data_IF_726751174523
#
_entry.id   IF_726751174523
#
_cell.length_a   1.000
_cell.length_b   1.000
_cell.length_c   1.000
_cell.angle_alpha   90.00
_cell.angle_beta   90.00
_cell.angle_gamma   90.00
#
_symmetry.space_group_name_H-M   'P 1'
#
loop_
_entity.id
_entity.type
_entity.pdbx_description
1 polymer ?
#
# COMPACT_ATOMS: atom_id res chain seq x y z
N UNK A 1 -14.88 10.86 8.55
CA UNK A 1 -13.61 11.67 8.14
C UNK A 1 -12.26 11.25 8.61
N UNK A 2 -11.54 10.78 8.32
CA UNK A 2 -9.84 10.57 9.21
C UNK A 2 -9.29 11.98 9.17
N UNK A 3 -8.72 12.34 10.53
CA UNK A 3 -8.30 13.40 10.81
C UNK A 3 -6.35 13.60 9.98
N UNK A 4 -6.43 14.52 9.36
CA UNK A 4 -5.22 14.83 8.74
C UNK A 4 -4.64 15.67 9.64
N UNK A 5 -3.10 15.50 10.78
CA UNK A 5 -2.09 16.44 10.77
C UNK A 5 -1.11 16.37 10.01
N UNK A 6 -0.57 17.77 9.75
CA UNK A 6 1.05 18.03 9.07
C UNK A 6 2.27 17.57 10.22
N UNK A 7 3.12 17.33 9.73
CA UNK A 7 4.35 16.78 10.75
C UNK A 7 5.69 17.45 9.86
N UNK A 8 7.12 17.36 10.80
CA UNK A 8 8.17 17.42 9.82
C UNK A 8 8.98 16.31 8.87
N UNK A 9 7.73 15.29 9.00
CA UNK A 9 8.09 14.18 7.98
C UNK A 9 7.41 13.72 7.17
N UNK A 10 6.19 14.28 7.18
CA UNK A 10 4.84 13.88 6.15
C UNK A 10 3.77 14.83 6.94
N UNK A 11 2.37 13.71 6.45
CA UNK A 11 0.90 13.68 7.37
C UNK A 11 0.33 12.60 7.92
N UNK A 12 0.27 12.59 9.07
CA UNK A 12 -0.52 11.55 9.69
C UNK A 12 -1.82 11.66 9.49
N UNK A 13 -2.58 9.97 9.51
CA UNK A 13 -3.66 9.89 9.37
C UNK A 13 -4.13 8.75 10.29
N UNK A 14 -5.17 8.57 10.85
CA UNK A 14 -5.61 7.43 12.08
C UNK A 14 -6.87 8.31 13.14
N UNK A 15 -6.60 7.08 14.26
CA UNK A 15 -6.42 6.08 13.94
C UNK A 15 -7.22 5.01 12.91
N UNK A 16 -6.94 3.71 12.20
CA UNK A 16 -7.58 2.84 11.67
C UNK A 16 -8.80 2.13 12.74
N UNK A 17 -9.09 1.35 12.16
CA UNK A 17 -10.23 0.60 13.42
C UNK A 17 -9.73 0.01 14.57
N UNK A 18 -8.50 -0.94 14.49
CA UNK A 18 -7.71 -1.58 15.00
C UNK A 18 -7.01 -0.83 15.69
N UNK A 19 -6.76 0.52 15.84
CA UNK A 19 -5.78 1.62 16.80
C UNK A 19 -4.73 2.10 15.57
N UNK A 20 -4.11 2.08 14.52
CA UNK A 20 -3.02 2.16 14.00
C UNK A 20 -3.25 3.68 13.18
N UNK A 21 -1.87 4.16 13.66
CA UNK A 21 -1.42 5.35 12.67
C UNK A 21 -0.96 5.33 11.71
N UNK A 22 -0.87 5.91 10.95
CA UNK A 22 -0.62 5.95 8.94
C UNK A 22 0.01 7.32 8.80
N UNK A 23 1.36 7.50 8.19
CA UNK A 23 2.50 8.84 8.24
C UNK A 23 2.64 8.61 6.35
N UNK A 24 1.93 9.11 6.13
CA UNK A 24 2.37 9.53 4.44
C UNK A 24 3.67 10.86 4.72
N UNK A 25 5.14 9.84 4.20
CA UNK A 25 6.25 10.26 4.01
C UNK A 25 6.02 10.88 3.31
N UNK A 26 7.02 12.64 3.14
CA UNK A 26 7.32 13.22 2.08
C UNK A 26 8.73 12.22 1.23
N UNK A 27 9.28 11.44 1.88
CA UNK A 27 10.24 10.29 1.20
C UNK A 27 9.60 10.04 0.09
N UNK A 28 8.90 9.58 0.23
CA UNK A 28 7.50 8.87 -1.06
C UNK A 28 6.80 9.83 -2.00
N UNK A 29 7.01 11.41 -1.93
CA UNK A 29 6.45 12.43 -2.57
C UNK A 29 7.55 12.92 -3.46
N UNK A 30 7.85 12.64 -3.80
CA UNK A 30 9.28 13.12 -4.66
C UNK A 30 9.84 14.28 -4.18
N UNK A 31 9.95 14.79 -3.11
CA UNK A 31 11.10 15.71 -2.28
C UNK A 31 12.22 14.77 -1.71
N UNK A 32 12.41 13.34 -1.91
CA UNK A 32 13.97 12.61 -1.94
C UNK A 32 14.68 12.53 -3.07
N UNK A 33 16.12 12.29 -2.64
CA UNK A 33 16.93 11.62 -3.81
C UNK A 33 15.94 10.79 -4.86
N UNK A 34 15.86 11.03 -6.45
CA UNK A 34 15.57 10.74 -7.11
C UNK A 34 15.89 9.42 -7.89
N UNK A 35 17.34 9.23 -7.35
CA UNK A 35 18.11 8.25 -7.66
C UNK A 35 17.58 6.22 -7.45
N UNK A 36 16.69 6.54 -6.30
CA UNK A 36 16.35 5.07 -5.48
C UNK A 36 15.06 4.35 -4.52
N UNK A 37 13.83 5.42 -5.12
CA UNK A 37 12.54 5.38 -4.06
C UNK A 37 11.30 5.65 -4.95
N UNK A 38 10.44 4.56 -4.59
CA UNK A 38 9.24 4.39 -5.23
C UNK A 38 8.52 5.64 -4.84
N UNK A 39 8.03 6.22 -5.79
CA UNK A 39 6.82 7.43 -5.16
C UNK A 39 5.49 7.59 -5.66
N UNK A 40 4.75 7.30 -4.80
CA UNK A 40 3.22 7.55 -4.94
C UNK A 40 3.07 8.37 -6.04
N UNK A 41 2.16 8.16 -7.13
CA UNK A 41 1.76 9.30 -8.31
C UNK A 41 0.70 10.10 -7.51
N UNK A 42 0.48 11.20 -8.42
CA UNK A 42 0.24 12.14 -8.33
C UNK A 42 -1.42 12.40 -7.71
N UNK A 43 -1.95 11.13 -8.79
CA UNK A 43 -3.58 10.71 -8.58
C UNK A 43 -3.80 9.67 -7.15
N UNK A 44 -2.61 9.66 -6.18
CA UNK A 44 -3.47 9.51 -4.85
C UNK A 44 -2.66 10.03 -4.22
N UNK A 45 -3.32 10.61 -3.46
CA UNK A 45 -3.05 11.96 -2.81
C UNK A 45 -3.18 11.01 -1.18
N UNK A 46 -2.00 11.55 -0.34
CA UNK A 46 -2.02 10.98 1.43
C UNK A 46 -3.00 10.56 1.81
N UNK A 47 -4.59 11.06 1.93
CA UNK A 47 -5.83 10.47 2.40
C UNK A 47 -6.10 9.30 1.65
N UNK A 48 -5.53 9.30 0.41
CA UNK A 48 -5.98 7.73 -0.04
C UNK A 48 -4.64 6.48 0.01
N UNK A 49 -3.49 7.20 0.33
CA UNK A 49 -2.86 6.25 0.89
C UNK A 49 -3.19 5.85 2.43
N UNK A 50 -3.40 6.40 2.76
CA UNK A 50 -4.52 6.33 3.90
C UNK A 50 -5.36 4.96 3.83
N UNK A 51 -6.42 5.67 3.13
CA UNK A 51 -7.54 4.77 2.71
C UNK A 51 -7.12 2.90 2.08
N UNK A 52 -5.82 2.78 1.69
CA UNK A 52 -5.73 1.71 1.12
C UNK A 52 -4.93 0.88 2.62
N UNK A 53 -4.13 1.71 2.82
CA UNK A 53 -3.43 1.25 4.40
C UNK A 53 -4.85 0.83 5.19
N UNK A 54 -5.97 1.12 5.75
CA UNK A 54 -6.93 1.43 7.03
C UNK A 54 -8.03 0.20 6.02
N UNK A 55 -7.87 0.05 4.36
CA UNK A 55 -8.74 -1.37 4.00
C UNK A 55 -7.73 -2.45 4.42
N UNK A 56 -6.19 -2.91 3.77
CA UNK A 56 -5.48 -3.59 4.50
C UNK A 56 -5.20 -3.77 5.21
N UNK A 57 -5.87 -3.06 6.72
CA UNK A 57 -5.49 -2.89 8.10
C UNK A 57 -6.67 -3.82 8.69
N UNK A 58 -8.11 -3.74 8.18
CA UNK A 58 -9.29 -3.94 8.18
C UNK A 58 -9.82 -5.23 7.79
N UNK A 59 -9.23 -5.40 6.52
CA UNK A 59 -9.25 -6.93 5.58
C UNK A 59 -8.08 -7.83 6.43
N UNK A 60 -7.26 -7.87 7.51
CA UNK A 60 -5.72 -8.14 7.81
C UNK A 60 -5.25 -8.73 6.44
N UNK A 61 -5.02 -8.13 5.62
CA UNK A 61 -4.23 -8.07 4.46
C UNK A 61 -2.52 -7.85 5.26
N UNK A 62 -2.55 -8.67 5.66
CA UNK A 62 -0.86 -9.17 6.31
C UNK A 62 -0.24 -10.54 6.13
N UNK A 63 0.66 -9.92 5.52
CA UNK A 63 1.26 -11.97 5.40
C UNK A 63 2.39 -12.23 6.67
N UNK A 64 3.01 -13.29 6.71
CA UNK A 64 3.51 -14.06 7.73
C UNK A 64 4.82 -13.42 7.96
N UNK A 65 5.56 -12.54 7.33
CA UNK A 65 6.75 -10.98 7.85
C UNK A 65 6.03 -10.34 8.59
N UNK A 66 4.46 -10.18 8.73
CA UNK A 66 3.95 -9.20 9.46
C UNK A 66 3.86 -7.67 8.30
N UNK A 67 4.11 -7.59 7.42
CA UNK A 67 3.87 -6.54 6.24
C UNK A 67 2.35 -6.45 6.05
N UNK A 68 2.16 -5.41 5.84
CA UNK A 68 0.86 -5.35 5.03
C UNK A 68 0.91 -4.97 3.46
N UNK A 69 0.28 -5.49 2.35
CA UNK A 69 0.05 -5.13 1.07
C UNK A 69 -1.27 -4.56 0.89
N UNK A 70 -1.62 -3.56 -0.41
CA UNK A 70 -2.49 -2.95 -0.60
C UNK A 70 -2.45 -2.55 -2.31
N UNK A 71 -3.52 -2.47 -2.66
CA UNK A 71 -4.12 -2.50 -4.16
C UNK A 71 -5.10 -2.17 -3.95
N UNK A 72 -5.24 -1.02 -5.52
CA UNK A 72 -6.21 -0.24 -5.41
C UNK A 72 -7.71 -0.68 -6.66
N UNK A 73 -8.42 -1.55 -6.91
CA UNK A 73 -9.38 -2.06 -7.85
C UNK A 73 -10.44 -0.82 -8.28
N UNK A 74 -10.54 -0.41 -9.67
CA UNK A 74 -11.49 -0.13 -9.87
C UNK A 74 -12.78 -0.11 -10.83
N UNK A 75 -13.93 -0.07 -10.78
CA UNK A 75 -15.15 -0.15 -11.12
C UNK A 75 -15.16 -1.02 -12.17
N UNK A 76 -14.15 -1.20 -12.82
CA UNK A 76 -13.84 -1.91 -14.23
C UNK A 76 -13.07 -3.23 -13.94
N UNK A 77 -12.42 -3.43 -12.62
CA UNK A 77 -11.88 -4.78 -12.26
C UNK A 77 -10.60 -3.81 -12.76
N UNK A 78 -10.21 -3.72 -12.78
CA UNK A 78 -8.44 -2.73 -12.98
C UNK A 78 -7.87 -2.09 -12.23
N UNK A 79 -6.58 -2.81 -11.64
CA UNK A 79 -6.04 -2.09 -10.87
C UNK A 79 -5.39 -0.93 -11.82
N UNK A 80 -5.79 -0.02 -10.34
CA UNK A 80 -5.47 1.21 -10.38
C UNK A 80 -3.96 1.57 -10.36
N UNK A 81 -3.43 3.00 -10.62
CA UNK A 81 -1.75 3.18 -10.63
C UNK A 81 -1.13 3.69 -9.28
N UNK A 82 -0.43 2.74 -8.48
CA UNK A 82 -0.35 3.37 -7.63
C UNK A 82 0.46 4.73 -7.38
N UNK A 83 2.02 3.74 -8.43
CA UNK A 83 3.23 5.01 -8.49
C UNK A 83 3.15 5.61 -9.33
N UNK A 84 4.97 6.22 -9.55
CA UNK A 84 4.72 7.63 -10.06
C UNK A 84 5.15 6.43 -11.76
N UNK A 85 5.79 5.53 -11.73
CA UNK A 85 6.19 4.94 -12.82
C UNK A 85 5.34 3.60 -13.38
N UNK A 86 4.37 3.25 -13.13
CA UNK A 86 3.22 2.58 -13.13
C UNK A 86 3.27 1.39 -12.20
N UNK A 87 3.72 1.51 -10.96
CA UNK A 87 3.49 0.19 -9.74
C UNK A 87 2.14 0.31 -9.33
N UNK A 88 1.30 -0.90 -9.46
CA UNK A 88 0.06 -1.23 -9.01
C UNK A 88 -0.21 -2.23 -7.67
N UNK A 89 0.84 -2.02 -7.10
CA UNK A 89 0.83 -2.89 -5.71
C UNK A 89 1.58 -1.70 -4.54
N UNK A 90 0.86 -1.86 -3.28
CA UNK A 90 2.12 -1.14 -2.51
C UNK A 90 2.20 -2.33 -1.53
N UNK A 91 3.34 -1.52 -0.60
CA UNK A 91 3.68 -2.47 0.63
C UNK A 91 3.63 -1.65 1.64
N UNK A 92 3.35 -1.96 3.10
CA UNK A 92 3.18 -1.09 4.34
C UNK A 92 4.07 -2.05 5.24
N UNK A 93 5.56 -1.79 5.80
CA UNK A 93 6.53 -2.78 6.33
C UNK A 93 5.96 -2.57 7.54
N UNK A 94 6.39 -3.97 8.48
CA UNK A 94 5.87 -4.39 9.90
C UNK A 94 6.73 -3.23 10.52
N UNK A 95 6.56 -2.17 11.58
CA UNK A 95 7.15 -1.28 12.35
C UNK A 95 7.84 -1.55 13.21
N UNK A 96 8.89 -1.42 13.62
CA UNK A 96 9.57 -1.37 14.51
C UNK A 96 9.15 -1.58 16.01
N UNK A 97 8.75 -0.97 16.36
CA UNK A 97 7.98 -0.31 17.29
C UNK A 97 6.52 -0.47 16.92
N UNK A 98 5.46 -1.09 17.67
CA UNK A 98 4.01 -1.36 17.77
C UNK A 98 3.36 0.26 17.91
N UNK A 99 3.81 1.26 18.56
CA UNK A 99 3.71 2.86 18.85
C UNK A 99 3.88 3.62 17.01
N UNK A 100 4.60 3.15 16.58
CA UNK A 100 5.09 3.97 15.53
C UNK A 100 4.37 3.60 14.27
N UNK A 101 3.85 5.14 13.70
CA UNK A 101 2.88 5.36 12.13
C UNK A 101 3.54 4.40 11.73
N UNK A 102 2.28 3.15 10.67
CA UNK A 102 3.03 2.99 9.86
C UNK A 102 3.07 3.62 8.47
N UNK A 103 3.73 3.39 7.65
CA UNK A 103 3.94 3.76 6.33
C UNK A 103 4.01 2.94 5.06
N UNK A 104 4.12 3.18 3.88
CA UNK A 104 4.36 2.38 2.79
C UNK A 104 4.69 3.38 1.44
N UNK A 105 4.98 2.29 0.38
CA UNK A 105 5.57 2.92 -1.09
C UNK A 105 5.23 2.37 -1.73
N UNK A 106 4.47 2.71 -3.11
CA UNK A 106 4.14 2.08 -4.45
C UNK A 106 5.75 0.89 -5.18
N UNK A 107 5.27 -0.33 -5.38
CA UNK A 107 5.96 -1.43 -5.88
C UNK A 107 5.31 -2.36 -6.97
N UNK A 108 6.46 -1.96 -7.62
CA UNK A 108 6.20 -3.07 -9.11
C UNK A 108 6.45 -4.88 -8.55
N UNK A 109 5.80 -5.23 -9.53
CA UNK A 109 5.49 -7.14 -8.78
C UNK A 109 6.93 -7.61 -8.95
N UNK A 110 7.65 -7.70 -9.82
CA UNK A 110 9.03 -8.28 -10.00
C UNK A 110 10.19 -7.30 -8.88
N UNK A 111 10.17 -6.75 -8.64
CA UNK A 111 10.60 -6.12 -7.51
C UNK A 111 10.87 -6.92 -6.03
N UNK A 112 8.83 -7.05 -5.89
CA UNK A 112 8.82 -6.99 -4.46
C UNK A 112 7.01 -7.55 -4.63
N UNK A 113 7.13 -8.66 -4.29
CA UNK A 113 5.45 -8.92 -4.15
C UNK A 113 5.09 -9.43 -3.24
N UNK A 114 2.97 -9.77 -2.46
CA UNK A 114 3.48 -10.92 -1.34
C UNK A 114 3.57 -12.22 -1.81
N UNK A 115 3.44 -12.46 -0.73
CA UNK A 115 3.45 -14.10 -1.29
C UNK A 115 2.39 -14.75 -1.68
N UNK A 116 2.57 -16.16 -2.57
CA UNK A 116 1.87 -16.56 -3.55
C UNK A 116 0.33 -16.99 -2.91
N UNK A 117 0.39 -17.66 -1.85
CA UNK A 117 -0.37 -17.95 -0.66
C UNK A 117 -1.54 -17.03 0.23
N UNK A 118 -0.73 -15.43 0.18
CA UNK A 118 -1.47 -14.21 0.20
C UNK A 118 -2.52 -13.76 -1.03
N UNK A 119 -1.88 -13.97 -1.96
CA UNK A 119 -2.19 -13.74 -3.27
C UNK A 119 -3.67 -14.42 -3.77
N UNK A 120 -3.34 -15.37 -3.51
CA UNK A 120 -4.71 -16.59 -3.60
C UNK A 120 -5.18 -16.38 -2.40
N UNK A 121 -5.39 -15.80 -0.83
CA UNK A 121 -6.21 -15.48 -0.51
C UNK A 121 -7.36 -14.26 -0.72
N UNK A 122 -6.41 -13.24 -1.12
CA UNK A 122 -7.06 -12.01 -2.34
C UNK A 122 -7.83 -12.35 -2.70
N UNK A 123 -7.57 -13.61 -3.88
CA UNK A 123 -8.23 -13.90 -5.18
C UNK A 123 -9.60 -15.06 -4.56
N UNK A 124 -9.59 -15.44 -3.35
CA UNK A 124 -10.72 -16.69 -2.87
C UNK A 124 -11.72 -15.57 -2.06
N UNK A 125 -10.59 -14.55 -2.03
CA UNK A 125 -11.98 -13.24 -0.42
C UNK A 125 -12.23 -12.35 -1.65
N UNK A 126 -12.06 -12.44 -3.61
CA UNK A 126 -12.39 -11.37 -4.55
C UNK A 126 -11.90 -10.30 -4.05
N UNK A 127 -11.12 -9.73 -3.31
CA UNK A 127 -9.90 -8.68 -3.37
C UNK A 127 -9.43 -8.42 -4.96
N UNK A 128 -9.19 -9.53 -5.76
CA UNK A 128 -8.68 -9.35 -7.05
C UNK A 128 -9.03 -10.65 -7.55
N UNK A 129 -9.03 -10.72 -8.77
CA UNK A 129 -9.64 -11.43 -10.16
C UNK A 129 -8.24 -12.41 -10.52
N UNK A 130 -8.61 -13.66 -10.99
CA UNK A 130 -7.86 -14.53 -11.17
C UNK A 130 -6.45 -13.97 -12.31
N UNK A 131 -6.89 -13.02 -13.07
CA UNK A 131 -6.10 -12.63 -14.01
C UNK A 131 -4.98 -11.85 -13.28
N UNK A 132 -5.69 -10.95 -12.44
CA UNK A 132 -4.30 -9.84 -11.15
C UNK A 132 -3.44 -10.88 -10.71
N UNK A 133 -4.08 -11.98 -9.81
CA UNK A 133 -3.41 -13.00 -9.29
C UNK A 133 -2.15 -13.42 -9.79
N UNK A 134 -2.63 -13.97 -10.86
CA UNK A 134 -1.93 -14.68 -12.01
C UNK A 134 -0.36 -13.63 -12.29
N UNK A 135 -0.99 -12.42 -12.55
CA UNK A 135 0.54 -11.08 -12.97
C UNK A 135 0.77 -11.01 -11.72
N UNK A 136 0.66 -10.73 -10.23
CA UNK A 136 1.48 -10.74 -9.22
C UNK A 136 2.52 -11.49 -8.89
N UNK A 137 1.94 -12.89 -9.26
CA UNK A 137 2.70 -14.22 -8.91
C UNK A 137 3.52 -14.16 -10.38
N UNK A 138 3.72 -13.82 -11.26
CA UNK A 138 4.76 -13.71 -12.38
C UNK A 138 5.22 -12.44 -12.28
N UNK A 139 5.20 -11.53 -11.28
CA UNK A 139 5.88 -10.46 -11.73
C UNK A 139 5.62 -9.39 -12.71
N UNK A 140 4.42 -9.24 -13.56
CA UNK A 140 4.20 -9.14 -14.62
C UNK A 140 2.72 -8.02 -14.09
N UNK A 141 2.47 -7.62 -12.93
CA UNK A 141 1.54 -6.30 -12.47
C UNK A 141 2.57 -5.22 -11.78
#
# INVERSE_FOLDING_TARGET
MATSNPTASGVIFGPTNSGKMYLSTFKHRGTGSPVYKSVWSPAVPPQMEYAIFALADDGNWQCSSGHYWGIHIHTDDRPMELGKDGERLCKFPRTANGSDPWHGYPVFSNEDAPPDEFVEQWRISGVINRIIAKRIQKGKL
#
